data_IF_265520440038
#
_entry.id   IF_265520440038
#
_cell.length_a   1.000
_cell.length_b   1.000
_cell.length_c   1.000
_cell.angle_alpha   90.00
_cell.angle_beta   90.00
_cell.angle_gamma   90.00
#
_symmetry.space_group_name_H-M   'P 1'
#
loop_
_entity.id
_entity.type
_entity.pdbx_description
1 polymer ?
#
# COMPACT_ATOMS: atom_id res chain seq x y z
N UNK A 1 -9.84 -4.81 -21.40
CA UNK A 1 -8.75 -3.98 -21.84
C UNK A 1 -7.72 -4.89 -22.86
N UNK A 2 -7.18 -4.06 -23.86
CA UNK A 2 -6.19 -4.66 -24.75
C UNK A 2 -4.72 -4.00 -23.97
N UNK A 3 -3.96 -5.18 -23.93
CA UNK A 3 -2.67 -5.11 -23.59
C UNK A 3 -1.57 -5.58 -25.08
N UNK A 4 -0.30 -5.44 -24.78
CA UNK A 4 0.63 -6.16 -25.86
C UNK A 4 0.92 -7.26 -25.99
N UNK A 5 0.85 -8.10 -26.94
CA UNK A 5 1.07 -9.19 -26.92
C UNK A 5 2.35 -10.06 -26.01
N UNK A 6 3.20 -9.39 -25.51
CA UNK A 6 4.24 -9.41 -24.62
C UNK A 6 3.74 -9.32 -23.27
N UNK A 7 2.80 -8.83 -22.79
CA UNK A 7 1.97 -8.91 -21.78
C UNK A 7 1.29 -9.49 -21.40
N UNK A 8 0.65 -10.22 -22.32
CA UNK A 8 -0.49 -11.43 -22.41
C UNK A 8 0.35 -12.33 -22.46
N UNK A 9 1.36 -12.62 -22.87
CA UNK A 9 2.19 -14.00 -23.01
C UNK A 9 2.22 -14.41 -21.47
N UNK A 10 3.15 -13.35 -20.97
CA UNK A 10 3.63 -13.05 -19.76
C UNK A 10 2.81 -13.71 -18.52
N UNK A 11 1.23 -13.17 -18.57
CA UNK A 11 0.29 -13.43 -17.98
C UNK A 11 -0.12 -14.75 -17.94
N UNK A 12 -0.02 -15.27 -18.98
CA UNK A 12 -0.02 -16.71 -19.41
C UNK A 12 0.56 -17.63 -18.74
N UNK A 13 1.90 -17.56 -19.03
CA UNK A 13 2.69 -18.21 -18.28
C UNK A 13 2.98 -18.20 -16.87
N UNK A 14 2.71 -17.00 -16.34
CA UNK A 14 2.49 -17.31 -14.60
C UNK A 14 1.67 -18.04 -14.26
N UNK A 15 -0.20 -17.82 -15.28
CA UNK A 15 -1.19 -18.86 -15.16
C UNK A 15 -0.81 -20.23 -15.39
N UNK A 16 -0.30 -20.64 -15.99
CA UNK A 16 0.06 -21.82 -16.66
C UNK A 16 1.08 -22.72 -15.00
N UNK A 17 1.97 -21.73 -15.00
CA UNK A 17 3.05 -22.33 -14.16
C UNK A 17 2.14 -22.08 -12.54
N UNK A 18 1.10 -21.36 -11.74
CA UNK A 18 0.59 -20.81 -10.72
C UNK A 18 -0.36 -21.86 -11.01
N UNK A 19 -1.01 -22.67 -11.54
CA UNK A 19 -2.07 -22.92 -11.93
C UNK A 19 -3.67 -22.36 -11.86
N UNK A 20 -3.55 -21.34 -11.61
CA UNK A 20 -4.62 -20.05 -11.22
C UNK A 20 -4.40 -19.63 -12.89
N UNK A 21 -5.63 -18.88 -13.17
CA UNK A 21 -6.65 -18.24 -14.17
C UNK A 21 -5.94 -17.35 -14.36
N UNK A 22 -5.77 -16.27 -15.84
CA UNK A 22 -4.35 -15.27 -16.41
C UNK A 22 -5.52 -14.14 -15.56
N UNK A 23 -6.85 -14.10 -15.36
CA UNK A 23 -7.53 -12.90 -14.69
C UNK A 23 -6.69 -12.56 -13.44
N UNK A 24 -7.15 -13.62 -12.73
CA UNK A 24 -6.55 -13.90 -11.15
C UNK A 24 -5.48 -13.07 -10.95
N UNK A 25 -4.41 -13.41 -11.79
CA UNK A 25 -2.69 -13.16 -11.91
C UNK A 25 -2.92 -11.33 -12.56
N UNK A 26 -3.98 -11.35 -13.32
CA UNK A 26 -3.72 -9.68 -13.70
C UNK A 26 -4.15 -8.81 -12.29
N UNK A 27 -5.41 -9.31 -11.57
CA UNK A 27 -6.09 -8.83 -10.91
C UNK A 27 -5.04 -8.41 -9.73
N UNK A 28 -4.11 -9.96 -8.61
CA UNK A 28 -3.19 -9.22 -7.83
C UNK A 28 -2.17 -8.67 -8.68
N UNK A 29 -1.93 -8.56 -9.44
CA UNK A 29 -0.77 -7.34 -10.10
C UNK A 29 -1.23 -6.18 -10.20
N UNK A 30 -2.27 -5.51 -9.96
CA UNK A 30 -2.98 -4.48 -9.87
C UNK A 30 -2.97 -3.91 -8.53
N UNK A 31 -3.43 -4.64 -7.38
CA UNK A 31 -3.64 -4.80 -5.91
C UNK A 31 -2.12 -4.68 -5.65
N UNK A 32 -1.24 -5.33 -6.27
CA UNK A 32 0.18 -5.27 -5.87
C UNK A 32 0.78 -4.06 -6.12
N UNK A 33 0.28 -3.55 -7.34
CA UNK A 33 1.07 -2.32 -7.88
C UNK A 33 -0.07 -1.07 -6.92
N UNK A 34 -1.17 -1.48 -6.66
CA UNK A 34 -1.51 -0.10 -5.56
C UNK A 34 -1.36 0.28 -4.64
N UNK A 35 -1.12 -0.68 -4.06
CA UNK A 35 -0.29 -1.11 -2.64
C UNK A 35 1.12 -0.86 -2.63
N UNK A 36 1.96 -0.97 -3.66
CA UNK A 36 3.33 -0.24 -3.65
C UNK A 36 3.28 1.50 -3.83
N UNK A 37 2.03 1.86 -4.48
CA UNK A 37 1.71 3.22 -5.10
C UNK A 37 1.48 3.77 -3.55
N UNK A 38 0.53 3.11 -2.98
CA UNK A 38 0.17 3.73 -1.28
C UNK A 38 1.56 3.94 -0.36
N UNK A 39 2.38 2.99 -0.17
CA UNK A 39 3.43 2.65 0.42
C UNK A 39 4.58 3.93 0.32
N UNK A 40 4.74 3.95 -1.40
CA UNK A 40 5.78 5.09 -1.71
C UNK A 40 4.93 6.56 -1.61
N UNK A 41 3.57 6.45 -1.30
CA UNK A 41 3.09 7.90 -1.26
C UNK A 41 2.97 8.03 0.18
N UNK A 42 2.67 7.10 1.36
CA UNK A 42 2.62 7.33 2.53
C UNK A 42 4.17 7.70 3.05
N UNK A 43 4.98 6.85 2.71
CA UNK A 43 6.16 7.14 3.59
C UNK A 43 7.64 8.66 2.64
N UNK A 44 6.73 8.63 1.45
CA UNK A 44 6.76 10.26 0.97
C UNK A 44 6.20 11.31 1.70
N UNK A 45 4.90 11.54 2.08
CA UNK A 45 4.40 12.00 3.33
C UNK A 45 5.15 11.67 4.93
N UNK A 46 5.54 10.52 5.27
CA UNK A 46 6.36 10.49 6.59
C UNK A 46 7.73 11.53 6.64
N UNK A 47 8.19 11.42 4.66
CA UNK A 47 9.47 11.91 4.99
C UNK A 47 9.21 13.77 4.81
N UNK A 48 8.56 14.28 4.12
CA UNK A 48 8.11 15.74 3.99
C UNK A 48 7.89 16.06 5.44
N UNK A 49 6.94 15.46 6.72
CA UNK A 49 6.43 15.37 8.02
C UNK A 49 7.47 15.53 8.70
N UNK A 50 8.46 14.84 8.63
CA UNK A 50 9.70 15.05 9.32
C UNK A 50 10.72 15.97 9.16
N UNK A 51 10.94 16.56 8.12
CA UNK A 51 11.19 17.79 7.75
C UNK A 51 10.68 19.01 8.31
N UNK A 52 9.57 19.01 8.32
CA UNK A 52 8.71 20.23 9.04
C UNK A 52 8.33 20.27 10.57
N UNK A 53 9.03 20.65 11.44
CA UNK A 53 8.88 20.96 12.53
C UNK A 53 7.64 21.28 13.10
N UNK A 54 6.59 22.60 12.83
CA UNK A 54 5.83 22.84 12.97
C UNK A 54 4.73 21.36 13.12
N UNK A 55 4.17 21.46 11.29
CA UNK A 55 3.77 20.16 11.35
C UNK A 55 4.00 18.44 12.06
N UNK A 56 5.43 17.96 12.43
CA UNK A 56 5.04 17.22 13.10
C UNK A 56 4.92 17.52 14.83
N UNK A 57 5.21 18.61 15.28
CA UNK A 57 4.40 18.90 16.53
C UNK A 57 2.97 18.74 16.79
N UNK A 58 1.80 19.23 15.34
CA UNK A 58 0.73 18.74 15.67
C UNK A 58 0.29 17.52 15.81
N UNK A 59 1.00 16.54 14.87
CA UNK A 59 0.77 14.89 15.24
C UNK A 59 0.93 14.83 16.67
N UNK A 60 2.17 14.90 16.80
CA UNK A 60 2.34 14.52 18.45
C UNK A 60 1.67 15.49 19.60
N UNK A 61 0.92 16.03 19.28
CA UNK A 61 0.26 16.49 20.32
C UNK A 61 -1.25 16.04 20.02
N UNK A 62 -1.72 15.59 18.98
CA UNK A 62 -3.19 14.68 18.36
C UNK A 62 -2.85 13.44 19.19
N UNK A 63 -1.38 12.42 18.87
CA UNK A 63 -1.43 11.01 19.36
C UNK A 63 -1.15 11.66 21.08
N UNK A 64 -0.74 12.35 21.79
CA UNK A 64 -0.97 12.69 23.14
C UNK A 64 -2.17 12.77 24.01
N UNK A 65 -3.13 13.17 23.05
CA UNK A 65 -4.47 13.94 23.37
C UNK A 65 -5.18 12.25 23.06
N UNK A 66 -4.83 11.13 22.17
CA UNK A 66 -5.47 10.10 22.08
C UNK A 66 -4.49 8.75 22.91
N UNK A 67 -3.25 8.87 23.04
CA UNK A 67 -2.71 7.89 23.68
C UNK A 67 -3.23 7.29 25.60
N UNK A 68 -4.07 7.63 26.24
CA UNK A 68 -5.36 7.47 27.28
C UNK A 68 -6.22 6.11 26.31
N UNK A 69 -6.42 6.26 25.25
CA UNK A 69 -7.51 5.34 24.47
C UNK A 69 -6.79 3.88 23.99
N UNK A 70 -5.39 3.94 24.61
CA UNK A 70 -4.46 2.50 24.23
C UNK A 70 -5.16 1.37 25.49
N UNK A 71 -5.73 2.41 27.03
CA UNK A 71 -5.47 1.19 27.89
C UNK A 71 -7.66 0.60 27.67
N UNK A 72 -8.38 1.34 26.72
CA UNK A 72 -9.85 0.92 26.65
C UNK A 72 -9.70 -0.61 26.34
N UNK A 73 -10.80 -1.32 27.13
CA UNK A 73 -10.88 -2.76 26.49
C UNK A 73 -9.52 -3.02 27.32
N UNK A 74 -9.11 -3.29 28.39
CA UNK A 74 -7.89 -3.80 28.87
C UNK A 74 -8.22 -4.22 30.28
N UNK A 75 -9.22 -3.85 30.60
CA UNK A 75 -10.18 -4.77 31.66
C UNK A 75 -10.33 -6.46 31.75
#
# INVERSE_FOLDING_TARGET
MRVSEATRQRAADLAASSGRQMQAIVEEALAAYERALFWESFESGYRRLAGDTDAWDQVQAERRGEEPALRDGLE
#
